data_IF_925854937278
#
_entry.id   IF_925854937278
#
_cell.length_a   1.000
_cell.length_b   1.000
_cell.length_c   1.000
_cell.angle_alpha   90.00
_cell.angle_beta   90.00
_cell.angle_gamma   90.00
#
_symmetry.space_group_name_H-M   'P 1'
#
loop_
_entity.id
_entity.type
_entity.pdbx_description
1 polymer ?
#
# COMPACT_ATOMS: atom_id res chain seq x y z
N UNK A 1 64.22 -13.53 6.53
CA UNK A 1 62.87 -12.72 7.06
C UNK A 1 62.29 -13.63 7.70
N UNK A 2 62.00 -13.02 9.23
CA UNK A 2 61.36 -13.20 10.35
C UNK A 2 59.78 -13.97 10.39
N UNK A 3 59.68 -15.22 10.85
CA UNK A 3 58.77 -15.18 11.26
C UNK A 3 58.07 -14.82 12.22
N UNK A 4 56.57 -14.34 12.52
CA UNK A 4 56.02 -14.24 14.07
C UNK A 4 54.76 -15.08 14.09
N UNK A 5 54.42 -15.78 15.04
CA UNK A 5 52.81 -16.27 14.99
C UNK A 5 52.27 -14.80 16.23
N UNK A 6 51.06 -14.89 16.17
CA UNK A 6 50.19 -14.63 17.66
C UNK A 6 48.82 -15.31 17.81
N UNK A 7 48.93 -16.04 18.75
CA UNK A 7 48.65 -17.05 19.66
C UNK A 7 46.74 -16.25 20.07
N UNK A 8 45.94 -17.34 20.01
CA UNK A 8 44.87 -17.25 20.91
C UNK A 8 44.44 -16.24 21.81
N UNK A 9 43.16 -16.64 21.80
CA UNK A 9 42.20 -16.91 23.14
C UNK A 9 41.70 -15.04 23.74
N UNK A 10 40.52 -14.50 23.97
CA UNK A 10 40.03 -14.60 25.14
C UNK A 10 38.50 -14.57 24.79
N UNK A 11 37.59 -15.94 25.56
CA UNK A 11 36.42 -16.00 25.25
C UNK A 11 35.62 -14.74 26.46
N UNK A 12 35.24 -13.80 26.03
CA UNK A 12 34.28 -13.20 27.40
C UNK A 12 32.64 -13.98 27.10
N UNK A 13 32.12 -14.31 28.41
CA UNK A 13 30.83 -14.71 28.66
C UNK A 13 30.19 -13.50 29.07
N UNK A 14 29.26 -12.71 28.93
CA UNK A 14 28.36 -11.88 29.33
C UNK A 14 27.06 -12.91 29.44
N UNK A 15 26.80 -12.85 30.87
CA UNK A 15 25.76 -13.36 30.80
C UNK A 15 24.76 -12.00 31.65
N UNK A 16 23.57 -11.54 30.67
CA UNK A 16 22.66 -10.51 30.67
C UNK A 16 21.17 -11.29 31.63
N UNK A 17 20.88 -11.31 32.61
CA UNK A 17 19.36 -12.31 33.54
C UNK A 17 18.45 -11.48 32.26
N UNK A 18 17.33 -12.69 32.47
CA UNK A 18 15.96 -12.35 31.98
C UNK A 18 15.15 -11.89 33.24
N UNK A 19 14.79 -10.92 33.12
CA UNK A 19 13.43 -10.53 33.72
C UNK A 19 12.16 -11.42 32.95
N UNK A 20 11.91 -11.67 34.21
CA UNK A 20 10.65 -13.03 33.74
C UNK A 20 9.43 -11.86 34.39
N UNK A 21 8.39 -10.89 33.28
CA UNK A 21 7.66 -10.32 34.09
C UNK A 21 6.25 -11.55 34.24
N UNK A 22 5.73 -11.71 36.04
CA UNK A 22 4.71 -12.12 35.95
C UNK A 22 3.35 -10.83 36.20
N UNK A 23 2.81 -11.15 35.39
CA UNK A 23 1.56 -9.98 35.38
C UNK A 23 0.35 -11.17 36.62
N UNK A 24 0.21 -10.97 37.80
CA UNK A 24 -0.79 -11.33 38.79
C UNK A 24 -2.09 -10.65 38.37
N UNK A 25 -3.13 -11.72 37.54
CA UNK A 25 -4.19 -11.82 37.42
C UNK A 25 -5.13 -11.85 39.05
N UNK A 26 -4.23 -10.55 39.87
CA UNK A 26 -5.32 -10.80 41.31
C UNK A 26 -6.37 -9.59 41.10
N UNK A 27 -7.15 -9.58 41.24
CA UNK A 27 -8.80 -7.98 41.41
C UNK A 27 -8.88 -7.96 39.85
N UNK A 28 -10.05 -8.53 39.47
CA UNK A 28 -11.25 -8.56 38.62
C UNK A 28 -12.18 -8.74 39.69
N UNK A 29 -13.12 -8.27 40.48
CA UNK A 29 -14.52 -8.24 40.98
C UNK A 29 -14.66 -7.24 41.15
N UNK A 30 -15.95 -6.98 41.17
CA UNK A 30 -17.26 -6.18 41.50
C UNK A 30 -17.44 -5.20 40.39
N UNK A 31 -18.31 -4.89 39.91
CA UNK A 31 -20.09 -5.08 40.59
C UNK A 31 -20.60 -4.06 40.68
N UNK A 32 -21.30 -3.40 39.57
CA UNK A 32 -22.82 -2.68 40.03
C UNK A 32 -22.40 -0.92 39.08
N UNK A 33 -23.21 -0.79 38.40
CA UNK A 33 -24.92 -0.84 38.41
C UNK A 33 -25.37 0.19 37.40
N UNK A 34 -26.42 -0.30 36.72
CA UNK A 34 -27.33 0.55 35.87
C UNK A 34 -27.67 1.65 36.19
N UNK A 35 -27.54 3.04 35.71
CA UNK A 35 -28.83 3.31 36.08
C UNK A 35 -28.83 4.80 35.00
N UNK A 36 -29.37 5.34 34.00
CA UNK A 36 -30.01 6.22 33.46
C UNK A 36 -29.41 7.84 32.86
N UNK A 37 -28.96 8.44 32.50
CA UNK A 37 -29.53 9.31 31.18
C UNK A 37 -29.62 10.34 30.23
N UNK A 38 -30.98 10.43 29.43
CA UNK A 38 -30.42 10.57 27.91
C UNK A 38 -29.71 12.25 27.78
N UNK A 39 -29.18 12.15 26.30
CA UNK A 39 -29.10 13.21 25.58
C UNK A 39 -29.68 13.10 24.26
N UNK A 40 -30.69 13.53 23.42
CA UNK A 40 -30.57 13.46 22.60
C UNK A 40 -29.78 14.69 21.98
N UNK A 41 -29.21 14.03 21.03
CA UNK A 41 -28.51 15.47 20.29
C UNK A 41 -29.19 15.39 19.25
N UNK A 42 -29.74 16.92 18.80
CA UNK A 42 -30.43 17.83 17.61
C UNK A 42 -28.74 17.38 16.67
N UNK A 43 -29.26 17.32 15.07
CA UNK A 43 -27.82 17.75 14.50
C UNK A 43 -28.63 18.49 13.30
N UNK A 44 -28.52 19.55 12.99
CA UNK A 44 -29.23 20.41 12.37
C UNK A 44 -28.08 21.34 12.08
N UNK A 45 -27.76 21.74 10.82
CA UNK A 45 -26.79 22.73 10.07
C UNK A 45 -25.38 22.73 10.76
N UNK A 46 -24.15 23.31 9.21
CA UNK A 46 -24.07 23.01 8.22
C UNK A 46 -22.81 23.58 8.13
N UNK A 47 -21.87 23.48 6.80
CA UNK A 47 -21.16 23.82 6.13
C UNK A 47 -20.65 23.32 4.72
N UNK A 48 -20.98 23.90 3.49
CA UNK A 48 -20.18 23.48 2.56
C UNK A 48 -18.31 23.22 2.43
N UNK A 49 -18.02 22.73 1.49
CA UNK A 49 -17.17 22.69 1.18
C UNK A 49 -17.00 21.76 -0.14
N UNK A 50 -17.30 22.13 -1.25
CA UNK A 50 -16.73 21.62 -2.60
C UNK A 50 -16.52 19.93 -2.96
N UNK A 51 -17.35 19.46 -3.83
CA UNK A 51 -17.74 18.55 -4.79
C UNK A 51 -16.87 19.10 -5.88
N UNK A 52 -15.64 19.08 -6.18
CA UNK A 52 -15.79 19.36 -7.85
C UNK A 52 -16.24 17.81 -8.88
N UNK A 53 -17.12 18.61 -9.28
CA UNK A 53 -18.28 17.45 -10.24
C UNK A 53 -17.32 16.80 -11.32
N UNK A 54 -17.70 15.97 -11.20
CA UNK A 54 -17.95 15.32 -13.27
C UNK A 54 -19.08 14.95 -13.07
N UNK A 55 -20.03 15.54 -14.24
CA UNK A 55 -21.18 15.52 -14.31
C UNK A 55 -21.73 13.92 -14.74
N UNK A 56 -22.61 12.96 -14.13
CA UNK A 56 -23.34 12.60 -14.11
C UNK A 56 -24.17 12.57 -15.35
N UNK A 57 -23.46 12.68 -16.46
CA UNK A 57 -25.25 12.48 -16.94
C UNK A 57 -25.72 11.24 -17.68
N UNK A 58 -26.28 10.50 -17.02
CA UNK A 58 -27.28 9.59 -17.64
C UNK A 58 -28.68 10.12 -18.78
N UNK A 59 -28.19 10.25 -19.78
CA UNK A 59 -29.54 10.11 -20.53
C UNK A 59 -29.40 9.08 -21.52
N UNK A 60 -30.91 8.47 -20.91
CA UNK A 60 -31.41 7.20 -21.53
C UNK A 60 -32.06 7.93 -22.98
N UNK A 61 -31.73 7.67 -24.03
CA UNK A 61 -31.60 7.76 -25.55
C UNK A 61 -31.08 6.10 -25.91
N UNK A 62 -32.43 6.10 -26.41
CA UNK A 62 -32.69 4.33 -27.41
C UNK A 62 -32.77 4.68 -28.75
N UNK A 63 -31.80 4.71 -29.47
CA UNK A 63 -32.36 4.75 -30.89
C UNK A 63 -31.27 3.76 -31.79
N UNK A 64 -31.96 2.82 -32.30
CA UNK A 64 -31.42 1.56 -32.77
C UNK A 64 -30.95 2.02 -34.00
N UNK A 65 -30.08 2.33 -34.21
CA UNK A 65 -28.79 2.47 -34.89
C UNK A 65 -27.95 1.10 -34.50
N UNK A 66 -27.38 -0.15 -35.43
CA UNK A 66 -26.08 -0.57 -34.82
C UNK A 66 -24.75 0.22 -35.27
N UNK A 67 -24.87 1.02 -33.91
CA UNK A 67 -23.50 1.77 -33.50
C UNK A 67 -22.48 0.58 -33.84
N UNK A 68 -21.64 0.53 -34.90
CA UNK A 68 -20.39 -0.32 -34.26
C UNK A 68 -19.71 0.75 -33.19
N UNK A 69 -19.85 -0.51 -32.15
CA UNK A 69 -19.20 -0.33 -30.73
C UNK A 69 -17.46 0.16 -31.26
N UNK A 70 -17.37 1.81 -31.01
CA UNK A 70 -16.15 1.97 -31.05
C UNK A 70 -15.17 0.65 -30.35
N UNK A 71 -13.82 0.11 -30.56
CA UNK A 71 -13.62 -0.69 -29.97
C UNK A 71 -13.17 0.01 -28.43
N UNK A 72 -13.15 -0.55 -27.62
CA UNK A 72 -12.78 0.27 -26.15
C UNK A 72 -11.47 0.66 -26.10
N UNK A 73 -11.55 2.16 -25.80
CA UNK A 73 -10.20 3.22 -25.94
C UNK A 73 -9.24 2.43 -24.80
N UNK A 74 -8.27 1.62 -25.27
CA UNK A 74 -6.97 1.17 -23.99
C UNK A 74 -7.07 2.42 -23.04
N UNK A 75 -6.89 1.62 -22.01
CA UNK A 75 -6.97 2.38 -20.55
C UNK A 75 -6.02 3.27 -20.61
N UNK A 76 -4.63 3.22 -20.66
CA UNK A 76 -3.10 3.95 -20.99
C UNK A 76 -3.91 5.43 -21.55
N UNK A 77 -4.40 5.59 -22.79
CA UNK A 77 -4.32 6.27 -23.81
C UNK A 77 -5.23 7.53 -23.46
N UNK A 78 -6.05 7.42 -22.17
CA UNK A 78 -7.15 8.68 -21.41
C UNK A 78 -6.68 9.51 -21.03
N UNK A 79 -4.83 9.62 -20.40
CA UNK A 79 -3.95 10.02 -20.02
C UNK A 79 -3.02 11.13 -20.08
N UNK A 80 -2.61 11.91 -19.98
CA UNK A 80 -1.55 13.29 -20.29
C UNK A 80 -0.35 12.51 -19.80
N UNK A 81 0.63 12.99 -20.74
CA UNK A 81 2.41 12.52 -20.92
C UNK A 81 2.74 12.20 -19.75
N UNK A 82 2.70 13.43 -18.43
CA UNK A 82 2.62 13.65 -17.10
C UNK A 82 2.69 12.62 -16.46
N UNK A 83 1.71 11.54 -16.86
CA UNK A 83 1.04 10.47 -15.89
C UNK A 83 1.98 9.21 -16.40
N UNK A 84 2.35 8.28 -15.25
CA UNK A 84 2.86 7.13 -15.59
C UNK A 84 1.71 5.65 -15.56
N UNK A 85 1.85 5.47 -16.87
CA UNK A 85 0.18 4.58 -17.16
C UNK A 85 1.40 2.80 -17.22
N UNK A 86 0.09 2.19 -17.28
CA UNK A 86 0.36 0.43 -17.21
C UNK A 86 -1.04 0.01 -16.91
N UNK A 87 -1.60 -0.33 -17.73
CA UNK A 87 -2.72 -1.42 -17.87
C UNK A 87 -2.54 -2.87 -18.40
N UNK A 88 -1.20 -3.33 -18.23
CA UNK A 88 -0.65 -4.42 -18.53
C UNK A 88 -0.65 -4.90 -19.89
N UNK A 89 -1.55 -4.21 -20.91
CA UNK A 89 -1.61 -4.59 -21.95
C UNK A 89 -0.62 -5.12 -23.28
N UNK A 90 -0.09 -4.14 -22.71
CA UNK A 90 1.57 -3.95 -23.68
C UNK A 90 2.54 -4.64 -23.38
N UNK A 91 3.50 -4.74 -23.72
CA UNK A 91 5.02 -5.21 -23.57
C UNK A 91 5.11 -5.55 -22.28
N UNK A 92 5.29 -6.31 -21.38
CA UNK A 92 5.55 -6.80 -20.36
C UNK A 92 7.27 -7.50 -20.03
N UNK A 93 7.98 -6.69 -19.23
CA UNK A 93 7.47 -6.19 -18.04
C UNK A 93 7.17 -4.33 -19.01
N UNK A 94 7.54 -3.97 -19.46
CA UNK A 94 7.47 -2.56 -19.74
C UNK A 94 6.36 -2.11 -19.50
N UNK A 95 6.47 -0.85 -19.19
CA UNK A 95 7.11 0.10 -19.02
C UNK A 95 7.94 0.24 -17.64
N UNK A 96 8.25 -0.60 -16.78
CA UNK A 96 8.76 -0.68 -15.49
C UNK A 96 10.25 -1.43 -16.07
N UNK A 97 10.91 -1.00 -14.88
CA UNK A 97 12.28 -0.42 -15.05
C UNK A 97 12.50 -1.79 -14.56
N UNK A 98 12.27 -2.87 -13.32
CA UNK A 98 13.00 -3.61 -12.83
C UNK A 98 11.57 -4.72 -12.76
N UNK A 99 11.40 -6.29 -13.32
CA UNK A 99 11.02 -6.83 -12.84
C UNK A 99 12.00 -7.83 -11.39
N UNK A 100 10.96 -8.10 -10.74
CA UNK A 100 12.14 -8.98 -9.27
C UNK A 100 10.85 -10.35 -9.37
N UNK A 101 11.58 -11.52 -9.13
CA UNK A 101 10.91 -12.74 -8.77
C UNK A 101 11.82 -13.41 -7.22
N UNK A 102 11.79 -13.69 -6.25
CA UNK A 102 12.62 -14.34 -5.11
C UNK A 102 12.23 -15.57 -4.41
N UNK A 103 12.97 -16.68 -4.53
CA UNK A 103 13.12 -17.67 -3.93
C UNK A 103 11.56 -18.41 -4.59
N UNK A 104 11.25 -17.70 -5.77
CA UNK A 104 9.89 -19.18 -6.78
C UNK A 104 8.57 -18.23 -6.51
N UNK A 105 8.93 -17.04 -6.07
CA UNK A 105 7.76 -16.15 -6.37
C UNK A 105 7.33 -16.20 -7.80
N UNK A 106 6.53 -16.28 -8.03
CA UNK A 106 5.85 -15.56 -9.63
C UNK A 106 5.23 -14.17 -10.10
N UNK A 107 5.90 -13.40 -11.01
CA UNK A 107 4.94 -12.37 -11.52
C UNK A 107 4.85 -12.08 -13.01
N UNK A 108 3.80 -12.27 -13.22
CA UNK A 108 3.62 -12.02 -15.09
C UNK A 108 2.09 -11.76 -15.20
N UNK A 109 1.56 -11.72 -16.78
CA UNK A 109 0.48 -11.17 -16.55
C UNK A 109 -0.36 -12.34 -16.77
N UNK A 110 -1.55 -12.23 -16.45
CA UNK A 110 -2.50 -13.22 -16.56
C UNK A 110 -3.81 -12.82 -17.18
N UNK A 111 -4.27 -13.75 -18.24
CA UNK A 111 -5.67 -12.94 -18.80
C UNK A 111 -7.10 -13.50 -18.31
N UNK A 112 -6.90 -14.51 -17.68
CA UNK A 112 -7.78 -14.94 -16.88
C UNK A 112 -8.43 -13.84 -15.61
N UNK A 113 -9.37 -13.57 -16.18
CA UNK A 113 -9.96 -12.44 -14.96
C UNK A 113 -9.53 -11.37 -14.66
N UNK A 114 -8.94 -10.42 -15.84
CA UNK A 114 -8.55 -9.52 -16.08
C UNK A 114 -9.57 -8.21 -16.13
N UNK A 115 -9.38 -7.26 -15.50
CA UNK A 115 -10.31 -5.62 -15.10
C UNK A 115 -10.24 -5.04 -16.23
N UNK A 116 -9.44 -4.84 -16.89
CA UNK A 116 -9.23 -4.46 -18.37
C UNK A 116 -8.71 -5.87 -19.26
N UNK A 117 -9.25 -5.57 -20.39
CA UNK A 117 -8.79 -6.76 -21.31
C UNK A 117 -7.64 -6.24 -22.26
N UNK A 118 -6.79 -7.16 -22.61
CA UNK A 118 -6.23 -8.38 -22.18
C UNK A 118 -6.03 -8.98 -20.79
N UNK A 119 -4.80 -8.14 -20.45
CA UNK A 119 -4.16 -8.76 -19.26
C UNK A 119 -4.22 -7.89 -17.89
N UNK A 120 -4.17 -8.79 -16.80
CA UNK A 120 -3.60 -7.96 -15.62
C UNK A 120 -2.65 -8.54 -14.88
N UNK A 121 -1.48 -7.53 -14.34
CA UNK A 121 -0.34 -8.28 -13.35
C UNK A 121 -0.92 -9.04 -12.46
N UNK A 122 -0.38 -10.27 -12.51
CA UNK A 122 -0.87 -11.35 -11.49
C UNK A 122 1.04 -11.34 -10.73
N UNK A 123 0.68 -11.24 -8.93
CA UNK A 123 1.76 -11.68 -7.84
C UNK A 123 1.26 -13.10 -7.61
N UNK A 124 2.27 -14.35 -7.32
CA UNK A 124 1.71 -15.01 -6.40
C UNK A 124 3.25 -15.41 -5.71
N UNK A 125 3.01 -15.59 -4.46
CA UNK A 125 3.72 -15.72 -3.29
C UNK A 125 3.63 -16.57 -2.08
N UNK A 126 4.90 -16.99 -1.24
CA UNK A 126 4.92 -17.71 -0.66
C UNK A 126 5.17 -17.32 0.82
N UNK A 127 5.48 -18.20 1.60
CA UNK A 127 5.95 -16.85 2.99
C UNK A 127 7.58 -17.49 2.64
N UNK A 128 7.98 -16.12 3.11
CA UNK A 128 9.64 -15.85 2.63
C UNK A 128 10.22 -15.85 1.06
N UNK A 129 8.82 -15.15 0.36
CA UNK A 129 9.09 -15.02 -0.96
C UNK A 129 8.95 -13.50 -1.24
N UNK A 130 9.14 -12.96 -2.35
CA UNK A 130 8.35 -11.45 -3.13
C UNK A 130 8.59 -11.85 -4.47
N UNK A 131 7.29 -11.49 -4.95
CA UNK A 131 7.31 -10.60 -6.37
C UNK A 131 6.69 -9.18 -6.93
N UNK A 132 7.36 -8.35 -7.70
CA UNK A 132 7.19 -7.18 -8.11
C UNK A 132 7.89 -6.46 -9.25
N UNK A 133 7.08 -5.40 -9.64
CA UNK A 133 7.62 -4.36 -10.32
C UNK A 133 8.47 -3.32 -10.16
N UNK A 134 9.18 -2.61 -10.55
CA UNK A 134 9.73 -1.41 -10.01
C UNK A 134 9.92 -0.23 -11.07
N UNK A 135 9.37 0.72 -10.24
CA UNK A 135 9.72 2.12 -11.62
C UNK A 135 10.85 3.43 -10.54
N UNK A 136 11.58 3.26 -11.64
CA UNK A 136 12.47 4.87 -10.58
C UNK A 136 11.64 5.95 -11.60
N UNK A 137 11.85 7.05 -11.01
CA UNK A 137 11.38 8.17 -11.70
C UNK A 137 12.73 9.34 -12.02
N UNK A 138 12.02 10.12 -12.57
CA UNK A 138 13.63 11.31 -12.58
C UNK A 138 12.54 12.87 -12.07
N UNK A 139 13.48 13.30 -11.14
CA UNK A 139 13.20 14.68 -10.59
C UNK A 139 12.75 14.46 -9.46
N UNK A 140 12.57 15.65 -8.67
CA UNK A 140 12.57 15.80 -7.19
C UNK A 140 10.72 15.83 -6.90
N UNK A 141 10.28 14.99 -6.75
CA UNK A 141 8.81 15.23 -6.40
C UNK A 141 8.42 15.48 -5.17
N UNK A 142 7.29 16.12 -4.41
CA UNK A 142 6.88 16.26 -2.61
C UNK A 142 5.56 15.78 -2.92
N UNK A 143 4.74 15.30 -3.88
CA UNK A 143 3.32 14.74 -3.94
C UNK A 143 3.29 13.39 -4.75
N UNK A 144 2.74 12.69 -4.70
CA UNK A 144 2.21 11.35 -5.28
C UNK A 144 0.38 11.12 -5.36
N UNK A 145 -0.37 10.93 -6.35
CA UNK A 145 -1.28 10.32 -6.55
C UNK A 145 -1.32 9.25 -7.21
N UNK A 146 -1.43 7.95 -6.70
CA UNK A 146 -1.30 6.38 -7.19
C UNK A 146 -2.97 6.04 -7.39
N UNK A 147 -3.50 6.01 -8.67
CA UNK A 147 -4.39 4.67 -8.37
C UNK A 147 -4.09 3.60 -9.11
N UNK A 148 -4.55 2.39 -8.79
CA UNK A 148 -4.74 1.24 -9.63
C UNK A 148 -6.26 0.14 -8.93
N UNK A 149 -6.36 -0.72 -9.95
CA UNK A 149 -7.57 -1.93 -9.53
C UNK A 149 -6.42 -2.86 -8.93
N UNK A 150 -7.23 -3.70 -7.76
CA UNK A 150 -6.48 -4.91 -6.85
C UNK A 150 -7.90 -6.16 -6.56
N UNK A 151 -7.24 -7.26 -7.06
CA UNK A 151 -8.13 -8.23 -6.33
C UNK A 151 -7.40 -8.54 -5.49
N UNK A 152 -7.85 -9.96 -5.17
CA UNK A 152 -6.85 -10.59 -3.32
C UNK A 152 -7.31 -12.11 -3.98
N UNK A 153 -6.66 -12.60 -4.91
CA UNK A 153 -7.19 -14.30 -5.32
C UNK A 153 -7.19 -15.05 -3.70
N UNK A 154 -5.60 -14.98 -3.49
CA UNK A 154 -5.57 -15.68 -2.28
C UNK A 154 -5.09 -15.09 -0.92
N UNK A 155 -5.71 -14.87 0.07
CA UNK A 155 -5.49 -14.62 1.42
C UNK A 155 -4.72 -15.49 2.08
N UNK A 156 -3.20 -14.76 3.21
CA UNK A 156 -2.84 -15.67 3.82
C UNK A 156 -3.56 -15.48 5.07
N UNK A 157 -2.87 -16.27 5.95
CA UNK A 157 -3.55 -16.68 7.59
C UNK A 157 -3.83 -15.02 7.94
N UNK A 158 -4.74 -14.83 9.31
CA UNK A 158 -5.22 -14.06 9.64
C UNK A 158 -3.88 -12.81 10.24
N UNK A 159 -3.26 -13.90 11.20
CA UNK A 159 -2.24 -12.99 11.58
C UNK A 159 -0.88 -12.64 10.43
N UNK A 160 -1.15 -12.37 9.25
CA UNK A 160 0.19 -11.87 8.23
C UNK A 160 -0.41 -10.65 7.80
N UNK A 161 0.23 -9.69 7.18
CA UNK A 161 0.21 -9.10 6.36
C UNK A 161 1.04 -9.19 5.04
N UNK A 162 0.67 -8.50 4.18
CA UNK A 162 1.33 -8.43 2.72
C UNK A 162 1.22 -6.77 1.99
N UNK A 163 2.60 -6.27 1.78
CA UNK A 163 2.76 -5.19 0.88
C UNK A 163 1.92 -5.44 -0.52
N UNK A 164 1.16 -4.07 -0.89
CA UNK A 164 1.03 -4.44 -2.08
C UNK A 164 1.55 -3.43 -3.14
N UNK A 165 1.85 -2.11 -2.53
CA UNK A 165 2.36 -0.88 -2.95
C UNK A 165 3.18 -0.38 -2.48
N UNK A 166 4.49 0.26 -2.42
CA UNK A 166 5.32 0.75 -1.66
C UNK A 166 5.76 2.27 -2.39
N UNK A 167 5.67 3.14 -1.91
CA UNK A 167 6.43 4.65 -2.59
C UNK A 167 7.90 4.90 -2.07
N UNK A 168 8.96 5.63 -2.34
CA UNK A 168 10.07 5.93 -1.27
C UNK A 168 10.45 7.47 -2.70
N UNK A 169 10.35 8.26 -1.76
CA UNK A 169 10.72 9.57 -2.39
C UNK A 169 12.14 10.22 -2.60
N UNK A 170 13.11 9.35 -1.24
CA UNK A 170 13.99 9.32 -1.39
C UNK A 170 15.51 8.62 -0.81
N UNK A 171 16.02 7.96 -1.23
CA UNK A 171 17.11 6.83 -0.77
C UNK A 171 17.17 6.66 0.85
N UNK A 172 17.05 8.19 1.49
CA UNK A 172 16.72 8.41 3.00
C UNK A 172 15.73 9.05 3.54
N UNK A 173 15.02 8.45 2.59
CA UNK A 173 13.10 8.79 3.29
C UNK A 173 12.91 7.38 3.91
N UNK A 174 12.21 7.86 4.86
CA UNK A 174 10.86 6.41 5.12
C UNK A 174 9.86 6.39 3.90
N UNK A 175 9.62 4.71 3.77
CA UNK A 175 9.28 3.91 2.71
C UNK A 175 8.00 4.65 2.91
N UNK A 176 6.72 4.58 2.13
CA UNK A 176 5.01 4.17 2.19
C UNK A 176 4.88 3.26 1.81
N UNK A 177 3.83 2.50 2.32
CA UNK A 177 3.78 0.92 1.63
C UNK A 177 1.80 1.12 1.81
N UNK A 178 1.42 0.69 1.02
CA UNK A 178 -0.49 -0.02 1.02
C UNK A 178 -0.03 -1.54 1.35
N UNK A 179 -0.67 -2.21 2.94
CA UNK A 179 -0.33 -3.03 3.25
C UNK A 179 -1.83 -3.49 3.91
N UNK A 180 -2.30 -5.24 3.29
CA UNK A 180 -3.18 -5.55 3.86
C UNK A 180 -2.88 -6.69 3.94
N UNK A 181 -4.08 -7.05 5.45
CA UNK A 181 -4.27 -8.32 6.20
C UNK A 181 -5.54 -8.92 5.78
N UNK A 182 -5.66 -9.84 6.83
CA UNK A 182 -7.06 -10.38 6.84
C UNK A 182 -8.43 -9.54 7.52
N UNK A 183 -7.66 -8.42 8.59
CA UNK A 183 -8.90 -7.58 8.54
C UNK A 183 -9.08 -6.07 8.16
N UNK A 184 -7.85 -5.66 7.52
CA UNK A 184 -7.33 -4.28 7.28
C UNK A 184 -6.60 -4.26 5.81
N UNK A 185 -6.74 -2.75 5.69
CA UNK A 185 -5.72 -2.28 4.57
C UNK A 185 -5.55 -0.71 5.26
N UNK A 186 -3.84 -0.76 5.39
CA UNK A 186 -3.45 0.16 6.12
C UNK A 186 -2.25 0.60 5.51
N UNK A 187 -1.79 1.82 5.70
CA UNK A 187 -0.80 2.52 5.25
C UNK A 187 0.44 2.60 6.52
N UNK A 188 1.30 1.68 5.99
CA UNK A 188 2.43 1.37 6.93
C UNK A 188 3.28 2.16 6.00
N UNK A 189 4.17 3.33 7.18
CA UNK A 189 5.67 3.73 7.13
C UNK A 189 6.42 3.06 7.48
N UNK A 190 7.97 2.47 6.71
CA UNK A 190 8.45 2.07 7.37
C UNK A 190 9.99 3.03 7.27
N UNK A 191 10.76 3.19 8.30
CA UNK A 191 11.95 4.11 8.41
C UNK A 191 13.36 2.67 8.56
N UNK A 192 14.10 3.09 7.69
CA UNK A 192 15.77 2.09 8.02
C UNK A 192 16.19 2.90 9.37
N UNK A 193 16.32 1.69 10.37
CA UNK A 193 17.35 1.93 10.90
C UNK A 193 19.07 2.04 11.19
N UNK A 194 19.92 2.55 11.70
CA UNK A 194 21.32 2.64 11.77
C UNK A 194 22.16 1.49 11.63
N UNK A 195 21.39 0.73 12.46
CA UNK A 195 21.43 -0.74 12.70
C UNK A 195 21.29 -1.90 11.52
N UNK A 196 20.43 -1.24 10.46
CA UNK A 196 19.77 -1.76 9.33
C UNK A 196 18.89 -2.82 9.48
N UNK A 197 18.09 -2.57 10.75
CA UNK A 197 16.64 -2.71 11.03
C UNK A 197 15.54 -1.49 10.29
N UNK A 198 14.25 -2.37 11.01
CA UNK A 198 13.20 -1.04 10.31
C UNK A 198 12.18 -0.98 11.60
N UNK A 199 12.37 0.29 11.64
CA UNK A 199 11.03 0.83 12.51
C UNK A 199 9.29 1.14 11.56
N UNK A 200 8.64 1.00 12.36
CA UNK A 200 7.17 0.97 11.71
C UNK A 200 6.45 1.62 12.11
N UNK A 201 5.56 2.44 11.52
CA UNK A 201 4.46 2.90 11.82
C UNK A 201 3.25 2.59 11.19
N UNK A 202 2.26 1.97 11.36
CA UNK A 202 0.64 1.28 10.59
C UNK A 202 0.07 2.19 11.15
N UNK A 203 -0.96 2.66 10.29
CA UNK A 203 -2.21 3.61 11.11
C UNK A 203 -3.24 2.22 11.04
N UNK A 204 -4.02 2.20 12.26
CA UNK A 204 -5.33 1.69 11.84
C UNK A 204 -6.33 1.76 10.91
N UNK A 205 -6.76 0.89 9.80
CA UNK A 205 -7.16 1.23 8.54
C UNK A 205 -8.52 0.56 8.66
N UNK A 206 -9.48 1.04 8.52
CA UNK A 206 -11.30 0.18 8.74
C UNK A 206 -11.46 -0.63 7.20
N UNK A 207 -11.74 -1.82 7.11
CA UNK A 207 -11.96 -2.60 6.01
C UNK A 207 -11.06 -3.25 5.59
N UNK A 208 -12.09 -4.80 5.18
CA UNK A 208 -11.36 -5.92 4.52
C UNK A 208 -11.50 -5.05 3.07
N UNK A 209 -10.42 -5.84 1.86
CA UNK A 209 -11.04 -5.87 0.62
C UNK A 209 -11.54 -7.59 0.36
N UNK A 210 -12.52 -7.59 0.19
CA UNK A 210 -13.34 -8.89 -0.11
C UNK A 210 -12.19 -10.18 -1.15
N UNK A 211 -11.49 -11.08 -0.38
CA UNK A 211 -11.23 -12.06 -1.61
C UNK A 211 -12.02 -12.02 -3.05
N UNK A 212 -11.46 -12.19 -4.14
CA UNK A 212 -11.84 -12.66 -5.93
C UNK A 212 -12.80 -11.13 -5.41
N UNK A 213 -12.91 -10.25 -5.08
CA UNK A 213 -13.72 -8.63 -5.87
C UNK A 213 -12.34 -7.91 -6.20
N UNK A 214 -12.67 -7.57 -7.53
CA UNK A 214 -12.04 -6.09 -7.94
C UNK A 214 -12.10 -4.73 -7.25
N UNK A 215 -11.09 -4.05 -6.44
CA UNK A 215 -11.32 -3.14 -6.00
C UNK A 215 -10.89 -2.18 -6.31
N UNK A 216 -11.06 -1.05 -6.19
CA UNK A 216 -10.46 0.64 -6.67
C UNK A 216 -9.55 1.07 -5.77
N UNK A 217 -8.09 1.03 -5.81
CA UNK A 217 -7.11 1.63 -4.49
C UNK A 217 -6.73 3.34 -5.18
N UNK A 218 -6.58 4.30 -4.46
CA UNK A 218 -6.44 5.43 -4.66
C UNK A 218 -5.36 5.76 -3.25
N UNK A 219 -3.95 5.80 -3.16
CA UNK A 219 -2.99 6.22 -2.64
C UNK A 219 -2.50 7.73 -2.70
N UNK A 220 -2.34 8.69 -2.27
CA UNK A 220 -2.53 10.04 -2.19
C UNK A 220 -0.75 10.45 -0.76
N UNK A 221 -0.27 11.05 -1.33
CA UNK A 221 0.65 11.44 -0.41
C UNK A 221 1.05 12.70 -0.71
N UNK A 222 1.46 14.27 -0.09
CA UNK A 222 1.97 15.04 0.41
C UNK A 222 3.14 15.39 1.11
N UNK A 223 4.33 15.43 1.08
CA UNK A 223 5.44 15.63 1.48
C UNK A 223 5.56 16.96 2.93
N UNK A 224 4.62 18.11 1.71
CA UNK A 224 4.53 19.60 2.34
C UNK A 224 3.75 19.66 3.56
N UNK A 225 2.46 18.80 3.69
CA UNK A 225 1.73 18.63 4.85
C UNK A 225 2.14 17.36 5.52
N UNK A 226 2.78 17.00 4.95
CA UNK A 226 3.29 15.53 6.25
C UNK A 226 2.24 14.44 6.34
N UNK A 227 1.20 14.35 4.69
CA UNK A 227 -0.23 13.26 5.16
C UNK A 227 0.33 12.06 3.47
N UNK A 228 -0.46 10.76 4.33
CA UNK A 228 -0.46 10.09 3.20
C UNK A 228 -2.01 9.68 4.01
N UNK A 229 -2.82 9.06 2.56
CA UNK A 229 -3.94 8.94 2.74
C UNK A 229 -4.82 7.74 1.52
N UNK A 230 -5.00 7.07 1.55
CA UNK A 230 -5.48 5.87 1.41
C UNK A 230 -7.25 5.49 1.81
N UNK A 231 -7.71 5.32 0.06
CA UNK A 231 -9.04 5.11 -0.17
C UNK A 231 -9.20 3.77 -0.73
N UNK A 232 -10.17 2.92 -0.42
CA UNK A 232 -11.11 1.72 -1.93
C UNK A 232 -12.27 1.94 -2.04
N UNK A 233 -12.48 2.36 -2.99
CA UNK A 233 -13.59 2.50 -3.21
C UNK A 233 -14.40 3.78 -3.54
N UNK A 234 -13.52 4.76 -3.64
CA UNK A 234 -14.05 6.16 -3.03
C UNK A 234 -14.02 6.17 -1.74
N UNK A 235 -14.13 5.17 -0.66
CA UNK A 235 -13.78 5.47 0.48
C UNK A 235 -12.93 5.94 1.37
N UNK A 236 -12.08 6.73 2.46
CA UNK A 236 -11.37 6.70 3.17
C UNK A 236 -11.40 5.46 4.19
N UNK A 237 -10.25 4.64 3.79
CA UNK A 237 -9.57 4.48 5.11
C UNK A 237 -8.92 4.31 6.01
N UNK A 238 -8.10 5.01 6.03
CA UNK A 238 -7.06 4.91 6.42
C UNK A 238 -6.14 6.42 5.83
N UNK A 239 -5.62 7.17 7.35
CA UNK A 239 -4.81 8.45 6.92
C UNK A 239 -3.79 8.48 7.72
N UNK A 240 -2.53 8.65 7.18
CA UNK A 240 -1.04 9.21 8.30
C UNK A 240 -1.14 11.20 8.22
N UNK A 241 -1.68 11.81 9.74
CA UNK A 241 -1.90 13.07 9.73
C UNK A 241 -0.29 13.54 10.04
N UNK A 242 -0.20 14.94 10.40
CA UNK A 242 0.74 15.24 10.84
C UNK A 242 1.10 14.79 12.30
N UNK A 243 0.14 14.55 12.92
CA UNK A 243 0.34 14.41 14.72
C UNK A 243 1.11 12.43 14.82
N UNK A 244 0.47 11.52 13.65
CA UNK A 244 0.63 10.59 14.08
C UNK A 244 2.06 10.14 12.73
N UNK A 245 2.36 11.41 11.92
CA UNK A 245 3.43 11.79 11.53
C UNK A 245 4.55 12.20 12.39
N UNK A 246 4.41 12.31 13.30
CA UNK A 246 5.77 12.74 14.16
C UNK A 246 6.59 11.71 14.11
N UNK A 247 7.14 10.92 13.80
CA UNK A 247 7.71 9.12 12.93
C UNK A 247 8.12 9.38 11.21
N UNK A 248 7.02 10.36 10.51
CA UNK A 248 7.57 11.00 9.42
C UNK A 248 8.86 12.03 9.30
N UNK A 249 9.25 12.76 10.21
CA UNK A 249 10.80 12.91 11.01
C UNK A 249 11.10 14.01 9.87
N UNK A 250 12.56 14.33 10.11
CA UNK A 250 12.85 15.56 9.21
C UNK A 250 13.06 15.29 7.96
N UNK A 251 13.35 13.68 7.61
CA UNK A 251 13.56 12.45 6.39
C UNK A 251 12.81 12.58 5.31
N UNK A 252 11.56 13.37 5.63
CA UNK A 252 10.41 13.40 4.86
C UNK A 252 10.47 14.31 3.65
N UNK A 253 11.21 14.30 2.78
CA UNK A 253 11.52 15.19 2.03
C UNK A 253 11.27 15.18 0.67
N UNK A 254 11.39 15.98 -0.14
CA UNK A 254 10.93 15.65 -1.36
C UNK A 254 12.56 15.24 -2.34
N UNK A 255 12.14 14.25 -3.21
CA UNK A 255 13.55 13.59 -3.78
C UNK A 255 12.91 13.00 -5.23
N UNK A 256 13.98 12.24 -5.55
CA UNK A 256 13.65 11.05 -6.57
C UNK A 256 12.92 9.92 -6.41
N UNK A 257 11.93 10.03 -6.75
CA UNK A 257 10.77 8.36 -6.10
C UNK A 257 11.51 7.61 -6.87
N UNK A 258 10.93 6.24 -6.35
CA UNK A 258 10.99 4.90 -6.77
C UNK A 258 9.93 4.29 -5.96
N UNK A 259 9.12 3.69 -6.86
CA UNK A 259 7.72 3.08 -6.47
C UNK A 259 7.88 1.27 -6.68
N UNK A 260 6.66 0.85 -6.30
CA UNK A 260 7.29 -0.70 -6.63
C UNK A 260 5.49 -1.42 -6.03
N UNK A 261 5.39 -2.38 -7.43
CA UNK A 261 4.01 -3.01 -7.33
C UNK A 261 4.23 -4.31 -7.39
N UNK A 262 3.29 -5.29 -6.50
CA UNK A 262 3.31 -6.42 -6.38
C UNK A 262 2.92 -7.13 -5.12
N UNK A 263 3.85 -8.27 -4.79
CA UNK A 263 3.30 -8.30 -3.44
C UNK A 263 4.39 -8.92 -2.43
N UNK A 264 4.32 -8.87 -1.52
CA UNK A 264 5.98 -8.69 -0.53
C UNK A 264 6.16 -8.59 0.86
N UNK A 265 6.86 -8.55 1.70
CA UNK A 265 6.35 -8.58 3.10
C UNK A 265 5.75 -9.83 3.45
N UNK A 266 5.82 -11.01 2.54
CA UNK A 266 4.69 -12.09 2.72
C UNK A 266 4.93 -13.18 3.01
N UNK A 267 3.97 -13.72 3.54
CA UNK A 267 2.86 -15.42 3.69
C UNK A 267 2.18 -15.55 2.51
N UNK A 268 1.49 -16.48 2.21
CA UNK A 268 1.21 -16.66 1.21
C UNK A 268 -0.08 -16.01 0.98
N UNK A 269 0.24 -15.70 -0.43
CA UNK A 269 -0.36 -14.71 -0.97
C UNK A 269 -0.37 -14.86 -2.55
N UNK A 270 -1.84 -14.63 -3.08
CA UNK A 270 -2.04 -14.70 -4.75
C UNK A 270 -2.83 -12.88 -5.03
N UNK A 271 -2.08 -12.08 -5.65
CA UNK A 271 -2.86 -10.71 -6.07
C UNK A 271 -3.19 -10.57 -7.62
N UNK A 272 -3.67 -9.23 -7.99
CA UNK A 272 -4.17 -8.94 -9.59
C UNK A 272 -3.76 -7.66 -9.24
N UNK A 273 -3.22 -6.74 -10.00
CA UNK A 273 -3.76 -5.25 -10.36
C UNK A 273 -4.07 -5.23 -11.71
N UNK A 274 -4.30 -3.77 -11.92
CA UNK A 274 -4.83 -3.79 -13.51
C UNK A 274 -5.14 -2.02 -13.14
N UNK A 275 -4.99 -1.46 -14.34
CA UNK A 275 -5.23 0.26 -14.31
C UNK A 275 -4.52 0.84 -13.88
N UNK A 276 -3.30 0.75 -13.58
CA UNK A 276 -2.32 1.98 -12.69
C UNK A 276 -2.20 2.92 -13.22
N UNK A 277 -2.10 3.95 -11.90
CA UNK A 277 -1.77 5.23 -12.71
C UNK A 277 -0.83 5.93 -11.72
N UNK A 278 0.14 6.83 -11.72
CA UNK A 278 0.85 7.77 -11.16
C UNK A 278 0.69 8.75 -11.52
N UNK A 279 0.59 9.51 -10.68
CA UNK A 279 1.14 11.26 -11.34
C UNK A 279 1.71 11.70 -9.88
N UNK A 280 2.56 12.88 -10.02
CA UNK A 280 3.08 13.61 -9.66
C UNK A 280 2.33 15.58 -9.36
N UNK A 281 1.15 15.70 -8.86
CA UNK A 281 0.64 17.12 -9.20
C UNK A 281 1.52 17.88 -8.44
#
# INVERSE_FOLDING_TARGET
>A
MSRRAYRFACITLLATGGCSLFVTLDELTGGGARSDAGASFDATAASDAGVLGRDDAQDTKTDGGADAVAPPVPFCSAFDAGTFCSDFDNTFPAPWDTLQQVNGATLGRGDAAALSAPFSLVADTRTGTHAALYKDFAGAHSTALVNFDMRIEARPPAAARFAVFTIRFDPDSPRLLVQTTATSTVITQETDLADGGLDSVSTTGGGVVPVDTWVHVTFAVDLSKRTASLAIDGTKRAALGPSEAKQLGSNFVAGVPRMRLGAYYTSDAKTRFDNFTLTFP
#
